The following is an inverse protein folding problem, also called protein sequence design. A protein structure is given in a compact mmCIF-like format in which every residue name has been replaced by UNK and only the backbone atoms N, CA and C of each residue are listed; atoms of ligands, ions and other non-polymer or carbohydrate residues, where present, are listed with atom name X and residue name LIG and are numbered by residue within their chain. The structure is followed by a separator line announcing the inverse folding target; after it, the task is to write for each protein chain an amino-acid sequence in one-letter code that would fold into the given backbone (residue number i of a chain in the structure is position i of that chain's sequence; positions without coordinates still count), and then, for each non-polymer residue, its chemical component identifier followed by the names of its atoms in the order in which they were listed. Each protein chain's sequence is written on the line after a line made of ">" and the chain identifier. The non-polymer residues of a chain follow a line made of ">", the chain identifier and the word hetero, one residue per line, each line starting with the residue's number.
data_IF_614867162926
#
_entry.id   IF_614867162926
#
_cell.length_a   1.000
_cell.length_b   1.000
_cell.length_c   1.000
_cell.angle_alpha   90.00
_cell.angle_beta   90.00
_cell.angle_gamma   90.00
#
_symmetry.space_group_name_H-M   'P 1'
#
loop_
_entity.id
_entity.type
_entity.pdbx_description
1 polymer ?
#
# COMPACT_ATOMS: atom_id res chain seq x y z
N UNK A 1 -3.10 -9.06 21.20
CA UNK A 1 -4.02 -8.98 21.58
C UNK A 1 -4.53 -7.19 20.95
N UNK A 2 -4.44 -6.61 19.45
CA UNK A 2 -4.67 -5.27 19.02
C UNK A 2 -5.72 -4.72 19.97
N UNK A 3 -5.25 -3.42 20.49
CA UNK A 3 -6.36 -2.52 21.23
C UNK A 3 -6.88 -1.89 19.74
N UNK A 4 -7.42 -2.30 19.05
CA UNK A 4 -8.30 -1.45 17.81
C UNK A 4 -8.64 -0.36 17.87
N UNK A 5 -9.19 0.03 19.51
CA UNK A 5 -9.18 1.09 20.02
C UNK A 5 -8.23 2.24 20.29
N UNK A 6 -6.96 1.24 20.44
CA UNK A 6 -5.73 2.22 20.51
C UNK A 6 -5.30 2.81 19.37
N UNK A 7 -5.13 1.96 18.28
CA UNK A 7 -4.77 1.99 16.77
C UNK A 7 -5.70 3.15 16.42
N UNK A 8 -6.88 2.97 16.15
CA UNK A 8 -7.55 4.23 15.56
C UNK A 8 -7.11 5.46 16.59
N UNK A 9 -6.82 5.45 17.57
CA UNK A 9 -7.01 6.80 18.58
C UNK A 9 -5.38 7.24 18.07
N UNK A 10 -4.60 6.42 17.69
CA UNK A 10 -3.37 6.86 17.20
C UNK A 10 -3.18 7.32 15.90
N UNK A 11 -3.94 7.00 14.74
CA UNK A 11 -3.46 6.94 13.31
C UNK A 11 -4.77 8.29 12.93
N UNK A 12 -5.77 9.13 13.29
CA UNK A 12 -6.46 9.97 13.20
C UNK A 12 -6.16 10.95 14.59
N UNK A 13 -6.91 12.38 13.77
CA UNK A 13 -6.88 13.45 15.12
C UNK A 13 -7.51 13.20 16.17
N UNK A 14 -7.66 13.85 17.41
CA UNK A 14 -8.78 13.88 18.26
C UNK A 14 -9.47 14.12 17.48
N UNK A 15 -10.90 14.13 18.09
CA UNK A 15 -12.15 14.04 18.03
C UNK A 15 -12.80 15.30 17.73
N UNK A 16 -12.62 15.89 18.49
CA UNK A 16 -12.60 17.44 18.13
C UNK A 16 -12.30 18.63 17.23
N UNK A 17 -11.01 17.83 16.72
CA UNK A 17 -10.56 18.45 15.11
C UNK A 17 -10.56 17.66 14.25
N UNK A 18 -11.34 16.31 14.28
CA UNK A 18 -11.40 15.52 13.11
C UNK A 18 -12.51 16.51 11.91
N UNK A 19 -13.52 17.28 12.42
CA UNK A 19 -14.25 17.59 12.08
C UNK A 19 -13.90 18.80 10.81
N UNK A 20 -12.68 19.25 11.57
CA UNK A 20 -12.19 20.43 10.68
C UNK A 20 -10.79 19.84 9.55
N UNK A 21 -9.91 18.39 10.00
CA UNK A 21 -9.12 18.20 9.41
C UNK A 21 -9.57 17.86 8.23
N UNK A 22 -9.07 18.64 7.24
CA UNK A 22 -8.90 18.39 5.53
C UNK A 22 -8.26 17.04 5.56
N UNK A 23 -8.31 16.08 4.40
CA UNK A 23 -8.32 15.17 4.06
C UNK A 23 -6.37 15.35 3.37
N UNK A 24 -5.75 16.10 3.12
CA UNK A 24 -4.30 16.17 3.28
C UNK A 24 -3.48 16.56 4.44
N UNK A 25 -4.45 16.67 5.66
CA UNK A 25 -3.61 17.04 6.89
C UNK A 25 -4.34 15.60 7.76
N UNK A 26 -4.90 14.65 7.19
CA UNK A 26 -5.44 13.11 7.58
C UNK A 26 -4.13 12.44 7.41
N UNK A 27 -4.02 12.46 5.75
CA UNK A 27 -3.04 11.45 5.11
C UNK A 27 -1.81 11.54 6.26
N UNK A 28 -1.29 12.66 6.02
CA UNK A 28 -0.16 13.65 6.54
C UNK A 28 -0.03 12.79 8.08
N UNK A 29 -0.98 12.75 9.17
CA UNK A 29 -1.27 12.08 10.81
C UNK A 29 -1.16 10.99 10.30
N UNK A 30 -1.84 10.27 9.47
CA UNK A 30 -1.47 8.83 9.63
C UNK A 30 -0.21 8.29 9.16
N UNK A 31 0.36 9.04 8.30
CA UNK A 31 1.45 8.82 7.49
C UNK A 31 2.34 8.84 8.47
N UNK A 32 2.64 9.93 9.63
CA UNK A 32 3.13 10.07 10.83
C UNK A 32 3.36 9.25 12.27
N UNK A 33 1.80 8.85 12.01
CA UNK A 33 1.75 7.46 13.38
C UNK A 33 1.55 6.25 13.12
N UNK A 34 1.83 5.93 11.57
CA UNK A 34 1.47 4.71 10.97
C UNK A 34 2.88 3.88 10.98
N UNK A 35 3.99 4.46 11.06
CA UNK A 35 5.72 3.69 11.11
C UNK A 35 5.61 3.65 12.81
N UNK A 36 4.72 4.28 13.96
CA UNK A 36 5.04 3.84 15.11
C UNK A 36 5.22 2.94 15.65
N UNK A 37 5.73 2.44 16.80
CA UNK A 37 6.05 0.64 17.43
C UNK A 37 5.09 0.35 17.56
N UNK A 38 3.82 0.83 18.13
CA UNK A 38 2.45 0.49 18.61
C UNK A 38 1.70 0.04 17.49
N UNK A 39 1.41 0.56 16.33
CA UNK A 39 1.07 0.78 15.21
C UNK A 39 1.42 -0.09 13.96
N UNK A 40 2.81 -0.24 14.36
CA UNK A 40 3.45 -1.36 13.24
C UNK A 40 3.62 -2.67 13.48
N UNK A 41 2.24 -3.43 13.46
CA UNK A 41 2.36 -5.07 13.77
C UNK A 41 2.22 -5.64 12.33
N UNK A 42 3.43 -5.54 11.62
CA UNK A 42 3.33 -6.12 10.42
C UNK A 42 2.56 -7.24 10.29
N UNK A 43 2.00 -8.15 10.84
CA UNK A 43 1.35 -9.13 11.47
C UNK A 43 0.26 -9.15 11.43
N UNK A 44 -0.30 -8.48 12.34
CA UNK A 44 -1.61 -8.44 12.45
C UNK A 44 -2.50 -8.13 11.45
N UNK A 45 -2.81 -9.00 10.32
CA UNK A 45 -3.82 -9.45 9.29
C UNK A 45 -5.16 -8.65 9.98
N UNK A 46 -5.33 -9.45 11.15
CA UNK A 46 -7.00 -8.99 11.64
C UNK A 46 -7.13 -7.53 12.03
N UNK A 47 -6.16 -6.79 12.85
CA UNK A 47 -5.92 -5.88 13.07
C UNK A 47 -6.27 -4.49 12.18
N UNK A 48 -5.34 -5.14 10.88
CA UNK A 48 -5.61 -3.88 9.71
C UNK A 48 -7.18 -4.33 9.22
N UNK A 49 -7.75 -5.65 8.57
CA UNK A 49 -8.97 -5.77 8.44
C UNK A 49 -10.12 -5.45 9.26
N UNK A 50 -10.02 -4.84 10.21
CA UNK A 50 -10.95 -4.14 11.29
C UNK A 50 -10.77 -2.44 11.38
N UNK A 51 -10.00 -2.17 10.84
CA UNK A 51 -10.30 -0.51 10.46
C UNK A 51 -11.08 0.22 9.64
N UNK A 52 -11.73 1.08 10.02
CA UNK A 52 -12.56 1.87 8.86
C UNK A 52 -11.92 1.72 7.45
N UNK A 53 -12.94 1.65 6.91
CA UNK A 53 -12.41 1.28 5.27
C UNK A 53 -11.43 2.44 4.42
N UNK A 54 -11.90 3.21 5.15
CA UNK A 54 -11.30 5.07 4.46
C UNK A 54 -9.64 4.74 5.02
N UNK A 55 -9.67 4.18 6.32
CA UNK A 55 -7.99 4.33 7.07
C UNK A 55 -7.23 3.15 6.30
N UNK A 56 -8.42 2.24 6.33
CA UNK A 56 -7.34 0.88 5.23
C UNK A 56 -7.04 1.36 4.15
N UNK A 57 -7.93 2.27 3.23
CA UNK A 57 -7.24 2.67 1.71
C UNK A 57 -6.47 3.91 2.04
N UNK A 58 -6.25 4.84 2.83
CA UNK A 58 -5.18 5.67 3.39
C UNK A 58 -4.06 4.97 3.50
N UNK A 59 -3.76 3.45 4.44
CA UNK A 59 -2.59 3.06 4.54
C UNK A 59 -2.00 2.39 3.37
N UNK A 60 -3.10 1.68 2.74
CA UNK A 60 -2.32 1.20 1.30
C UNK A 60 -1.67 1.61 0.68
N UNK A 61 -2.37 3.20 0.49
CA UNK A 61 -1.32 3.99 -0.77
C UNK A 61 -0.38 4.35 -0.49
N UNK A 62 -0.16 5.14 1.32
CA UNK A 62 0.89 5.23 2.02
C UNK A 62 2.30 4.23 1.89
N UNK A 63 1.95 2.92 2.00
CA UNK A 63 2.40 1.76 2.10
C UNK A 63 3.27 1.34 0.35
N UNK A 64 2.25 1.73 -0.50
CA UNK A 64 1.86 1.48 -1.87
C UNK A 64 3.36 2.91 -2.35
N UNK A 65 3.24 3.95 -2.19
CA UNK A 65 3.72 5.16 -2.43
C UNK A 65 5.15 5.18 -1.96
N UNK A 66 5.41 4.35 -0.87
CA UNK A 66 6.58 4.73 0.26
C UNK A 66 7.88 3.57 -0.61
N UNK A 67 7.21 2.59 -0.75
CA UNK A 67 7.41 0.75 -1.02
C UNK A 67 8.63 1.64 -2.96
N UNK A 68 7.44 1.90 -3.48
CA UNK A 68 7.58 2.31 -5.02
C UNK A 68 8.71 3.60 -4.88
N UNK A 69 8.85 4.27 -4.03
CA UNK A 69 9.80 5.44 -3.94
C UNK A 69 11.37 4.94 -3.50
N UNK A 70 11.20 3.94 -2.70
CA UNK A 70 12.43 3.29 -2.13
C UNK A 70 13.18 1.90 -2.62
N UNK A 71 11.95 1.12 -3.16
CA UNK A 71 12.49 -0.36 -3.58
C UNK A 71 12.32 -0.65 -4.70
N UNK A 72 11.34 0.15 -5.51
CA UNK A 72 10.17 -0.18 -7.05
C UNK A 72 8.94 -1.18 -7.07
N UNK A 73 8.69 -1.17 -8.08
CA UNK A 73 7.10 -2.09 -7.79
C UNK A 73 7.89 -3.59 -7.54
N UNK A 74 8.85 -4.30 -8.08
CA UNK A 74 9.33 -5.36 -8.01
C UNK A 74 9.73 -5.70 -6.61
N UNK A 75 10.21 -4.74 -5.93
CA UNK A 75 10.44 -4.27 -4.18
C UNK A 75 9.32 -4.17 -3.36
N UNK A 76 8.32 -3.61 -3.87
CA UNK A 76 6.63 -3.53 -3.02
C UNK A 76 6.15 -5.10 -3.18
N UNK A 77 6.10 -5.60 -4.06
CA UNK A 77 5.70 -7.23 -4.74
C UNK A 77 6.11 -8.03 -3.68
N UNK A 78 7.58 -8.29 -3.26
CA UNK A 78 8.54 -9.15 -2.89
C UNK A 78 8.44 -8.73 -1.54
N UNK A 79 8.21 -7.79 -0.74
CA UNK A 79 8.17 -6.86 0.47
C UNK A 79 6.71 -7.73 1.14
N UNK A 80 6.82 -7.41 2.65
CA UNK A 80 5.36 -7.25 3.23
C UNK A 80 3.98 -6.63 2.83
N UNK A 81 4.74 -5.58 1.86
CA UNK A 81 3.39 -5.25 1.05
C UNK A 81 2.70 -5.84 0.55
N UNK A 82 3.42 -6.19 -0.34
CA UNK A 82 2.61 -7.03 -2.29
C UNK A 82 1.93 -8.33 -1.53
N UNK A 83 1.83 -8.41 -0.18
CA UNK A 83 0.41 -9.37 0.59
C UNK A 83 -0.91 -8.86 0.39
N UNK A 84 -0.83 -6.97 0.11
CA UNK A 84 -1.94 -6.64 0.11
C UNK A 84 -2.14 -6.22 -1.56
N UNK A 85 -1.65 -6.91 -2.50
CA UNK A 85 -1.22 -6.47 -4.23
C UNK A 85 -3.14 -6.00 -4.73
N UNK A 86 -3.84 -6.97 -4.27
CA UNK A 86 -5.10 -6.82 -4.88
C UNK A 86 -5.88 -6.24 -3.67
N UNK A 87 -5.54 -5.76 -2.44
CA UNK A 87 -6.64 -4.79 -1.86
C UNK A 87 -5.87 -3.28 -2.14
N UNK A 88 -4.72 -3.18 -2.53
CA UNK A 88 -4.06 -2.10 -2.78
C UNK A 88 -4.53 -1.15 -4.61
N UNK A 89 -4.78 -2.45 -5.03
CA UNK A 89 -5.36 -2.94 -6.53
C UNK A 89 -6.98 -2.00 -6.43
N UNK A 90 -7.46 -3.22 -5.79
CA UNK A 90 -9.06 -2.34 -5.03
C UNK A 90 -9.27 -1.00 -4.85
N UNK A 91 -8.18 -0.60 -3.95
CA UNK A 91 -7.99 1.15 -3.46
C UNK A 91 -7.90 1.85 -4.70
N UNK A 92 -6.84 1.86 -5.61
CA UNK A 92 -7.01 2.45 -6.41
C UNK A 92 -7.91 2.56 -7.77
N UNK A 93 -8.59 1.44 -8.25
CA UNK A 93 -10.18 1.53 -8.12
C UNK A 93 -11.27 2.42 -7.53
N UNK A 94 -10.76 2.82 -6.13
CA UNK A 94 -12.25 2.80 -5.49
C UNK A 94 -11.91 4.68 -5.67
N UNK A 95 -10.29 4.74 -5.35
CA UNK A 95 -10.19 5.98 -5.61
C UNK A 95 -10.20 6.86 -7.44
N UNK A 96 -10.95 6.09 -8.19
CA UNK A 96 -10.39 6.82 -9.55
C UNK A 96 -8.96 6.73 -10.04
N UNK A 97 -8.35 6.00 -9.46
CA UNK A 97 -6.86 5.89 -10.11
C UNK A 97 -7.16 5.10 -11.40
N UNK A 98 -7.50 5.22 -12.34
CA UNK A 98 -7.81 3.92 -13.06
C UNK A 98 -6.56 3.46 -13.75
N UNK A 99 -5.52 4.46 -13.94
CA UNK A 99 -4.64 4.02 -14.76
C UNK A 99 -3.61 3.14 -13.94
N UNK A 100 -3.44 3.72 -12.88
CA UNK A 100 -2.68 2.93 -11.86
C UNK A 100 -3.54 1.45 -11.63
N UNK A 101 -4.39 1.45 -11.21
CA UNK A 101 -5.29 0.44 -11.10
C UNK A 101 -5.08 -0.81 -12.08
N UNK A 102 -5.25 0.00 -13.41
CA UNK A 102 -4.78 -0.94 -14.79
C UNK A 102 -3.85 -1.71 -14.81
N UNK A 103 -2.36 -0.33 -14.46
CA UNK A 103 -0.76 -0.61 -14.38
C UNK A 103 -0.24 -1.45 -13.47
N UNK A 104 -1.12 -1.75 -12.47
CA UNK A 104 -0.89 -2.97 -11.09
C UNK A 104 -1.74 -4.01 -11.21
N UNK A 105 -2.90 -4.08 -12.06
CA UNK A 105 -3.52 -5.61 -12.83
C UNK A 105 -2.13 -5.81 -13.54
N UNK A 106 -1.71 -5.46 -14.94
CA UNK A 106 -1.04 -5.83 -15.72
C UNK A 106 0.22 -6.60 -15.07
N UNK A 107 1.03 -6.16 -14.22
CA UNK A 107 1.77 -6.61 -13.17
C UNK A 107 1.38 -7.77 -12.84
N UNK A 108 0.81 -7.69 -11.84
CA UNK A 108 0.01 -9.02 -11.19
C UNK A 108 -0.22 -9.83 -12.36
N UNK A 109 -1.01 -9.84 -13.51
CA UNK A 109 -0.77 -10.83 -14.56
C UNK A 109 0.07 -11.40 -15.03
N UNK A 110 1.31 -10.02 -14.86
CA UNK A 110 2.98 -10.98 -15.83
C UNK A 110 3.31 -11.63 -14.58
N UNK A 111 3.57 -11.58 -13.37
CA UNK A 111 3.58 -12.46 -12.18
C UNK A 111 3.07 -13.55 -12.00
N UNK A 112 1.69 -13.89 -12.37
CA UNK A 112 1.06 -15.04 -12.02
C UNK A 112 1.66 -15.88 -13.52
N UNK A 113 1.87 -15.13 -14.85
CA UNK A 113 2.42 -16.31 -16.10
C UNK A 113 3.42 -16.78 -15.69
N UNK A 114 4.25 -15.56 -14.99
CA UNK A 114 5.87 -16.63 -14.47
C UNK A 114 5.73 -17.43 -13.63
N UNK A 115 4.36 -17.77 -12.20
CA UNK A 115 4.49 -18.32 -10.94
C UNK A 115 5.29 -17.41 -10.28
N UNK A 116 5.22 -16.08 -10.19
CA UNK A 116 6.26 -15.52 -9.33
C UNK A 116 5.15 -14.37 -8.22
N UNK A 117 4.96 -14.85 -7.98
CA UNK A 117 3.26 -13.93 -6.92
C UNK A 117 4.59 -13.93 -5.75
N UNK A 118 3.70 -13.18 -4.79
CA UNK A 118 4.49 -12.21 -3.30
C UNK A 118 4.72 -13.21 -2.47
N UNK A 119 4.12 -14.42 -2.57
CA UNK A 119 4.66 -15.28 -1.43
C UNK A 119 6.06 -15.85 -2.07
N UNK A 120 5.90 -16.17 -2.79
CA UNK A 120 7.13 -17.06 -3.77
C UNK A 120 8.29 -15.84 -4.00
N UNK A 121 8.39 -14.81 -4.30
CA UNK A 121 9.12 -13.86 -4.43
C UNK A 121 9.75 -13.73 -3.42
N UNK A 122 8.62 -13.26 -1.89
CA UNK A 122 9.31 -13.52 -0.63
C UNK A 122 9.77 -14.48 0.34
N UNK A 123 9.38 -15.78 -0.23
CA UNK A 123 10.05 -17.05 0.39
C UNK A 123 11.99 -17.23 -0.24
N UNK A 124 11.72 -16.37 -1.22
CA UNK A 124 13.13 -17.04 -2.04
C UNK A 124 14.19 -16.28 -1.63
N UNK A 125 13.58 -15.07 -1.28
CA UNK A 125 14.37 -14.33 0.25
C UNK A 125 14.70 -14.36 1.62
N UNK A 126 13.45 -15.58 2.16
CA UNK A 126 14.00 -16.16 3.29
C UNK A 126 15.04 -17.05 3.79
N UNK A 127 15.67 -17.32 2.73
CA UNK A 127 16.85 -18.24 2.70
C UNK A 127 17.81 -17.25 2.23
N UNK A 128 17.41 -16.44 2.15
CA UNK A 128 19.29 -15.37 2.55
C UNK A 128 19.83 -15.22 3.89
N UNK A 129 20.88 -15.06 3.76
CA UNK A 129 21.95 -14.86 5.05
C UNK A 129 21.89 -13.34 5.33
N UNK A 130 21.99 -12.85 6.21
CA UNK A 130 21.95 -11.38 6.93
C UNK A 130 23.46 -11.07 6.20
N UNK A 131 23.47 -9.79 5.56
CA UNK A 131 24.23 -9.23 5.14
C UNK A 131 24.90 -9.78 3.44
N UNK A 132 24.23 -10.82 2.86
CA UNK A 132 24.21 -11.43 1.89
C UNK A 132 23.71 -10.30 0.70
N UNK A 133 24.71 -9.68 0.07
CA UNK A 133 24.27 -8.72 -1.21
C UNK A 133 23.56 -9.77 -2.62
N UNK A 134 22.43 -9.96 -2.95
CA UNK A 134 22.16 -10.34 -3.89
C UNK A 134 21.04 -9.16 -5.16
N UNK A 135 21.47 -9.39 -6.36
CA UNK A 135 20.74 -8.43 -7.23
C UNK A 135 19.47 -9.63 -7.20
N UNK A 136 18.28 -9.09 -7.75
CA UNK A 136 16.94 -9.33 -7.93
C UNK A 136 16.61 -10.72 -8.88
N UNK A 137 17.68 -10.54 -10.13
CA UNK A 137 17.77 -11.17 -11.07
C UNK A 137 18.35 -12.63 -10.21
N UNK A 138 19.85 -12.29 -9.48
CA UNK A 138 20.17 -13.65 -8.67
C UNK A 138 19.52 -14.36 -8.13
N UNK A 139 18.59 -13.31 -6.88
CA UNK A 139 17.81 -13.77 -6.21
C UNK A 139 16.59 -14.75 -6.91
N UNK A 140 16.45 -14.35 -7.88
CA UNK A 140 14.94 -15.31 -8.61
C UNK A 140 15.30 -15.77 -10.51
N UNK A 141 15.90 -16.75 -10.41
CA UNK A 141 16.77 -17.19 -11.62
C UNK A 141 15.86 -17.61 -12.72
N UNK A 142 14.20 -17.94 -11.85
CA UNK A 142 13.55 -17.86 -12.99
C UNK A 142 13.01 -17.03 -13.82
N UNK A 143 13.36 -15.79 -13.48
CA UNK A 143 12.90 -14.56 -14.46
C UNK A 143 13.80 -13.78 -15.39
N UNK A 144 13.05 -14.20 -16.51
CA UNK A 144 14.31 -13.68 -17.46
C UNK A 144 14.07 -12.15 -18.27
N UNK A 145 14.43 -11.96 -19.27
CA UNK A 145 14.63 -10.57 -19.86
C UNK A 145 12.86 -10.06 -20.28
N UNK A 146 12.55 -10.97 -20.72
CA UNK A 146 11.10 -10.91 -20.97
C UNK A 146 10.01 -10.39 -19.94
N UNK A 147 10.43 -11.02 -18.61
CA UNK A 147 10.16 -10.75 -17.55
C UNK A 147 10.02 -9.27 -17.16
N UNK A 148 11.32 -8.80 -16.91
CA UNK A 148 12.03 -7.78 -16.69
C UNK A 148 11.59 -6.71 -17.34
N UNK A 149 11.54 -6.32 -18.71
CA UNK A 149 10.68 -5.95 -19.92
C UNK A 149 9.39 -5.67 -19.87
N UNK A 150 8.71 -6.61 -19.52
CA UNK A 150 7.17 -6.61 -19.72
C UNK A 150 7.16 -5.77 -18.01
N UNK A 151 7.42 -5.99 -17.15
CA UNK A 151 7.47 -5.48 -16.15
C UNK A 151 7.77 -3.94 -16.12
N UNK A 152 8.42 -3.20 -16.57
CA UNK A 152 9.12 -2.17 -16.48
C UNK A 152 8.03 -1.20 -17.38
N UNK A 153 7.46 -2.03 -18.77
CA UNK A 153 6.28 -1.29 -19.38
C UNK A 153 5.26 -1.34 -18.94
N UNK A 154 5.15 -2.00 -17.76
CA UNK A 154 3.66 -1.88 -17.18
C UNK A 154 3.91 -0.96 -15.98
N UNK A 155 4.77 -0.91 -15.18
CA UNK A 155 5.45 0.11 -14.14
C UNK A 155 5.69 1.75 -14.65
N UNK A 156 5.79 1.91 -15.84
CA UNK A 156 6.13 3.28 -16.76
C UNK A 156 4.75 3.55 -16.66
N UNK A 157 3.72 2.98 -16.27
CA UNK A 157 2.19 3.40 -16.28
C UNK A 157 1.74 4.07 -15.11
N UNK A 158 2.45 3.32 -13.79
CA UNK A 158 1.89 4.68 -12.56
C UNK A 158 2.53 5.84 -12.79
N UNK A 159 1.67 6.67 -11.73
CA UNK A 159 1.66 7.60 -11.39
C UNK A 159 2.94 8.62 -11.35
N UNK A 160 3.92 7.28 -10.36
CA UNK A 160 5.23 7.95 -10.24
C UNK A 160 6.23 8.55 -11.44
N UNK A 161 5.70 7.14 -12.56
CA UNK A 161 7.13 7.31 -13.18
C UNK A 161 6.46 8.41 -14.68
N UNK A 162 4.53 7.99 -14.73
CA UNK A 162 4.10 8.94 -16.09
C UNK A 162 3.96 10.39 -15.48
N UNK A 163 3.44 11.00 -16.54
CA UNK A 163 3.18 12.81 -16.25
C UNK A 163 1.71 12.34 -15.79
N UNK A 164 1.03 11.74 -15.22
CA UNK A 164 -0.02 11.64 -14.77
C UNK A 164 -0.50 12.82 -13.68
N UNK A 165 -1.69 12.85 -13.00
CA UNK A 165 -2.49 13.13 -11.89
C UNK A 165 -2.12 12.56 -10.38
N UNK A 166 -1.57 13.50 -9.87
CA UNK A 166 -0.83 12.66 -8.17
C UNK A 166 -2.27 12.11 -7.52
N UNK A 167 -1.12 10.20 -7.51
CA UNK A 167 -2.23 9.46 -6.99
C UNK A 167 -2.85 9.61 -5.61
N UNK A 168 -2.28 10.69 -4.97
CA UNK A 168 -2.76 11.82 -3.36
C UNK A 168 -3.95 12.48 -3.75
N UNK A 169 -4.08 13.16 -5.09
CA UNK A 169 -5.44 13.90 -5.40
C UNK A 169 -6.21 13.22 -5.63
N UNK A 170 -6.42 12.17 -5.96
CA UNK A 170 -7.18 10.98 -6.32
C UNK A 170 -7.82 10.79 -4.57
N UNK A 171 -6.75 10.38 -4.11
CA UNK A 171 -7.02 9.87 -2.60
C UNK A 171 -7.97 10.85 -1.55
N UNK A 172 -7.60 12.02 -2.04
CA UNK A 172 -7.78 13.24 -0.85
C UNK A 172 -9.56 13.44 -1.37
N UNK A 173 -9.56 13.27 -2.73
CA UNK A 173 -11.02 13.61 -2.88
C UNK A 173 -11.83 12.49 -2.65
N UNK A 174 -11.11 11.24 -2.58
CA UNK A 174 -11.93 10.04 -1.95
C UNK A 174 -12.62 10.43 -0.08
N UNK A 175 -11.28 10.71 -0.12
CA UNK A 175 -11.37 11.01 1.68
C UNK A 175 -12.08 12.13 2.23
N UNK A 176 -12.25 12.99 1.44
CA UNK A 176 -13.57 13.92 1.45
C UNK A 176 -14.50 13.97 0.75
N UNK A 177 -15.33 12.79 -0.05
CA UNK A 177 -16.35 12.41 -0.16
C UNK A 177 -16.94 11.42 1.05
N UNK A 178 -16.11 10.80 1.66
CA UNK A 178 -16.44 9.80 2.47
C UNK A 178 -16.12 9.94 3.78
N UNK A 179 -15.79 11.58 4.43
CA UNK A 179 -15.40 11.76 5.52
C UNK A 179 -16.60 11.82 6.78
N UNK A 180 -17.68 11.80 6.51
CA UNK A 180 -19.00 11.49 6.98
C UNK A 180 -18.73 10.23 7.73
N UNK A 181 -18.63 9.26 6.71
CA UNK A 181 -18.91 7.55 6.80
C UNK A 181 -17.64 7.24 7.74
N UNK A 182 -16.37 7.75 7.59
CA UNK A 182 -15.29 7.97 8.23
C UNK A 182 -15.64 8.46 9.96
N UNK A 183 -15.73 9.21 9.87
CA UNK A 183 -16.38 10.01 11.19
C UNK A 183 -17.74 8.99 12.05
N UNK A 184 -19.03 8.57 11.34
CA UNK A 184 -19.55 7.43 11.88
C UNK A 184 -18.67 6.19 12.65
N UNK A 185 -17.97 5.84 11.89
CA UNK A 185 -17.02 4.52 12.31
C UNK A 185 -16.10 4.69 12.98
N UNK A 186 -15.61 5.86 13.34
CA UNK A 186 -14.37 6.28 14.47
C UNK A 186 -14.98 6.69 15.89
N UNK A 187 -16.27 7.19 15.48
CA UNK A 187 -16.48 7.79 16.81
C UNK A 187 -16.90 6.68 18.17
N UNK A 188 -16.84 5.54 17.71
CA UNK A 188 -16.90 4.50 18.68
C UNK A 188 -15.48 4.04 19.30
N UNK A 189 -14.69 4.70 18.52
CA UNK A 189 -13.20 4.35 18.86
C UNK A 189 -12.64 5.67 19.87
N UNK A 190 -12.91 7.09 19.49
CA UNK A 190 -13.06 8.11 20.00
C UNK A 190 -13.55 8.51 21.51
#
# INVERSE_FOLDING_TARGET
>A
MNNLHAIVQQLVPEKELMPTTSASELIEHVCSNRYKKENCSKEDKQGFKQLPRVLQDIILLIDLDTELNINGVLGFIENSSGRYLDETIDVLGRIRAVNDANALKEIKDILREYDAGAHKLNDDIQHLQQYEVRSYAQTHPILDDEFYDRIQRAEEKLYINANQENVFDHLMRYIEANKKELMDEIVVYL
#
